data_IF_357606733372
#
_entry.id   IF_357606733372
#
_cell.length_a   1.000
_cell.length_b   1.000
_cell.length_c   1.000
_cell.angle_alpha   90.00
_cell.angle_beta   90.00
_cell.angle_gamma   90.00
#
_symmetry.space_group_name_H-M   'P 1'
#
loop_
_entity.id
_entity.type
_entity.pdbx_description
1 polymer ?
#
# COMPACT_ATOMS: atom_id res chain seq x y z
N UNK A 1 1.26 5.97 -11.86
CA UNK A 1 1.54 5.12 -10.38
C UNK A 1 0.58 5.72 -9.65
N UNK A 2 -0.13 4.57 -8.53
CA UNK A 2 -0.71 5.14 -7.68
C UNK A 2 0.16 5.13 -6.22
N UNK A 3 -0.76 6.10 -5.42
CA UNK A 3 -0.52 6.18 -3.88
C UNK A 3 -1.76 5.74 -2.94
N UNK A 4 -1.34 5.27 -2.01
CA UNK A 4 -2.71 4.90 -0.87
C UNK A 4 -1.85 5.40 0.33
N UNK A 5 -2.75 5.92 1.15
CA UNK A 5 -2.70 6.75 2.43
C UNK A 5 -3.38 5.45 3.61
N UNK A 6 -2.17 5.35 4.83
CA UNK A 6 -2.97 5.14 6.36
C UNK A 6 -2.72 5.70 7.06
N UNK A 7 -3.99 6.33 7.51
CA UNK A 7 -4.23 7.77 8.12
C UNK A 7 -3.93 7.13 9.86
N UNK A 8 -3.73 7.99 10.60
CA UNK A 8 -2.89 7.74 12.06
C UNK A 8 -4.86 7.43 12.40
N UNK A 9 -5.96 8.00 12.34
CA UNK A 9 -7.01 7.24 12.71
C UNK A 9 -7.90 5.84 12.46
N UNK A 10 -6.46 5.74 11.74
CA UNK A 10 -6.67 3.95 10.96
C UNK A 10 -6.86 2.88 11.65
N UNK A 11 -8.01 1.95 12.39
CA UNK A 11 -7.70 1.00 13.08
C UNK A 11 -6.78 -0.38 12.62
N UNK A 12 -6.20 -0.37 11.23
CA UNK A 12 -5.62 -1.23 10.48
C UNK A 12 -4.89 -0.73 9.84
N UNK A 13 -3.35 -1.26 9.58
CA UNK A 13 -2.26 -1.30 8.40
C UNK A 13 -2.29 -1.63 7.36
N UNK A 14 -3.40 -1.65 6.88
CA UNK A 14 -3.90 -2.00 5.35
C UNK A 14 -4.04 -1.31 4.40
N UNK A 15 -4.10 -1.47 3.09
CA UNK A 15 -4.64 -0.80 2.22
C UNK A 15 -5.13 -1.95 1.33
N UNK A 16 -6.19 -1.58 0.16
CA UNK A 16 -6.73 -1.98 -0.65
C UNK A 16 -6.38 -1.02 -1.86
N UNK A 17 -6.10 -2.41 -2.72
CA UNK A 17 -5.81 -2.03 -4.26
C UNK A 17 -6.40 -2.50 -5.21
N UNK A 18 -6.89 -1.45 -6.27
CA UNK A 18 -7.98 -2.12 -7.95
C UNK A 18 -6.92 -2.79 -8.23
N UNK A 19 -6.67 -3.97 -8.74
CA UNK A 19 -5.93 -5.27 -9.45
C UNK A 19 -5.91 -4.79 -10.87
N UNK A 20 -7.47 -3.89 -11.25
CA UNK A 20 -7.37 -3.66 -12.99
C UNK A 20 -7.35 -1.89 -12.66
N UNK A 21 -6.78 -1.65 -11.90
CA UNK A 21 -5.75 -0.48 -11.67
C UNK A 21 -4.81 -0.19 -13.28
N UNK A 22 -4.91 1.08 -13.67
CA UNK A 22 -3.62 1.23 -14.64
C UNK A 22 -2.00 2.17 -13.41
N UNK A 23 -1.91 1.14 -13.44
CA UNK A 23 -0.35 1.31 -12.35
C UNK A 23 0.47 0.68 -12.84
N UNK A 24 1.74 1.00 -12.74
CA UNK A 24 3.03 0.26 -12.93
C UNK A 24 4.03 0.04 -11.40
N UNK A 25 3.80 1.03 -10.58
CA UNK A 25 4.06 1.13 -9.01
C UNK A 25 3.20 1.49 -7.89
N UNK A 26 3.18 0.97 -7.02
CA UNK A 26 2.50 1.47 -5.69
C UNK A 26 2.92 1.99 -4.76
N UNK A 27 3.34 3.34 -4.52
CA UNK A 27 3.12 3.96 -3.07
C UNK A 27 2.37 3.93 -1.94
N UNK A 28 2.77 3.14 -0.90
CA UNK A 28 1.47 3.12 0.46
C UNK A 28 2.56 3.97 1.34
N UNK A 29 1.58 5.16 2.43
CA UNK A 29 2.71 5.93 2.73
C UNK A 29 1.70 5.81 3.82
N UNK A 30 2.17 5.75 5.33
CA UNK A 30 1.59 5.74 6.47
C UNK A 30 1.94 6.99 7.59
N UNK A 31 1.36 7.63 8.17
CA UNK A 31 1.53 8.64 8.83
C UNK A 31 1.03 8.04 10.01
N UNK A 32 1.83 8.45 11.18
CA UNK A 32 1.51 7.62 13.05
C UNK A 32 1.06 8.97 13.81
N UNK A 33 0.24 8.75 14.75
CA UNK A 33 -0.30 9.46 15.62
C UNK A 33 0.75 10.72 16.02
N UNK A 34 1.86 10.68 16.10
CA UNK A 34 2.67 11.50 15.83
C UNK A 34 3.01 12.50 14.76
N UNK A 35 2.57 12.16 13.61
CA UNK A 35 2.49 13.04 12.26
C UNK A 35 3.85 12.39 11.96
N UNK A 36 4.75 11.47 12.20
CA UNK A 36 5.83 10.84 11.27
C UNK A 36 5.13 10.34 9.86
N UNK A 37 5.93 10.41 9.09
CA UNK A 37 5.59 9.87 7.74
C UNK A 37 6.68 8.77 7.15
N UNK A 38 6.44 7.59 7.00
CA UNK A 38 7.18 6.43 6.73
C UNK A 38 6.09 6.04 5.23
N UNK A 39 7.02 5.71 4.68
CA UNK A 39 6.35 4.91 2.83
C UNK A 39 7.48 3.88 2.14
N UNK A 40 6.60 3.18 1.43
CA UNK A 40 7.06 1.32 1.27
C UNK A 40 6.22 1.75 -0.40
N UNK A 41 7.66 1.92 -1.59
CA UNK A 41 7.25 1.68 -3.06
C UNK A 41 7.58 0.49 -3.08
N UNK A 42 6.38 -0.29 -4.13
CA UNK A 42 6.89 -1.39 -4.69
C UNK A 42 6.20 -1.58 -6.47
N UNK A 43 6.76 -2.58 -7.42
CA UNK A 43 6.21 -2.71 -8.43
C UNK A 43 5.32 -3.69 -8.50
N UNK A 44 4.16 -2.87 -9.67
CA UNK A 44 3.12 -3.99 -9.56
C UNK A 44 3.10 -5.59 -10.03
N UNK A 45 4.56 -5.36 -11.00
CA UNK A 45 4.84 -6.91 -11.25
C UNK A 45 5.01 -8.19 -9.90
N UNK A 46 5.49 -7.71 -8.86
CA UNK A 46 5.66 -8.33 -7.75
C UNK A 46 4.66 -8.43 -6.90
N UNK A 47 3.21 -7.82 -7.31
CA UNK A 47 2.13 -8.22 -6.53
C UNK A 47 1.77 -9.79 -7.10
N UNK A 48 0.78 -10.34 -5.92
CA UNK A 48 0.28 -11.81 -5.91
C UNK A 48 -0.75 -11.09 -6.77
N UNK A 49 -0.66 -12.53 -7.68
CA UNK A 49 -1.90 -12.96 -8.81
C UNK A 49 -3.06 -12.92 -7.98
N UNK A 50 -4.14 -12.01 -8.18
CA UNK A 50 -5.68 -12.75 -7.30
C UNK A 50 -6.55 -12.31 -8.27
N UNK A 51 -7.34 -13.18 -8.40
CA UNK A 51 -8.91 -13.66 -9.16
C UNK A 51 -9.90 -12.23 -8.20
N UNK A 52 -9.47 -11.50 -6.82
CA UNK A 52 -10.13 -10.52 -6.35
C UNK A 52 -10.02 -9.19 -6.81
N UNK A 53 -11.19 -8.30 -7.13
CA UNK A 53 -11.04 -7.19 -7.87
C UNK A 53 -9.91 -6.15 -6.86
N UNK A 54 -9.99 -6.21 -5.72
CA UNK A 54 -9.61 -5.66 -4.54
C UNK A 54 -8.27 -6.52 -3.97
N UNK A 55 -7.08 -6.05 -3.80
CA UNK A 55 -6.26 -6.64 -3.57
C UNK A 55 -5.79 -5.70 -1.71
N UNK A 56 -5.85 -6.74 -0.99
CA UNK A 56 -5.64 -6.22 0.57
C UNK A 56 -4.15 -6.61 0.51
N UNK A 57 -3.44 -5.42 0.80
CA UNK A 57 -1.96 -5.25 1.78
C UNK A 57 -1.76 -4.78 3.16
N UNK A 58 -1.40 -6.03 4.09
CA UNK A 58 -0.84 -5.00 4.86
C UNK A 58 0.33 -4.55 4.80
N UNK A 59 0.75 -3.23 5.81
CA UNK A 59 1.67 -2.23 5.66
C UNK A 59 2.75 -3.58 6.00
N UNK A 60 2.83 -4.49 6.91
CA UNK A 60 4.30 -5.50 7.21
C UNK A 60 4.48 -6.75 6.21
N UNK A 61 3.45 -6.72 5.62
CA UNK A 61 3.81 -7.39 4.34
C UNK A 61 4.83 -6.58 3.08
N UNK A 62 4.90 -5.49 3.21
CA UNK A 62 5.42 -4.33 2.37
C UNK A 62 7.00 -4.61 2.58
N UNK A 63 7.81 -4.36 1.46
CA UNK A 63 9.72 -4.53 1.68
C UNK A 63 9.66 -3.21 2.41
N UNK A 64 10.50 -2.90 3.50
CA UNK A 64 11.05 -1.82 4.23
C UNK A 64 11.84 -0.66 2.80
N UNK A 65 11.60 0.33 2.61
CA UNK A 65 12.36 1.13 1.65
C UNK A 65 13.52 1.37 2.56
N UNK A 66 14.91 0.69 1.19
CA UNK A 66 16.13 1.33 1.93
C UNK A 66 16.63 2.09 1.73
#
# INVERSE_FOLDING_TARGET
MEIKTITPFKSKDEVFVKVSGNFSKLLVVKINADFEVSSRMFERKKLPKTTKPLLKIKWNDLPHAK
#
